data_IF_812706101537
#
_entry.id   IF_812706101537
#
_cell.length_a   1.000
_cell.length_b   1.000
_cell.length_c   1.000
_cell.angle_alpha   90.00
_cell.angle_beta   90.00
_cell.angle_gamma   90.00
#
_symmetry.space_group_name_H-M   'P 1'
#
loop_
_entity.id
_entity.type
_entity.pdbx_description
1 polymer ?
#
# COMPACT_ATOMS: atom_id res chain seq x y z
N UNK A 1 33.02 3.22 -1.79
CA UNK A 1 31.37 2.86 -1.23
C UNK A 1 30.42 3.39 -0.58
N UNK A 2 29.64 4.12 -1.53
CA UNK A 2 28.24 4.84 -0.98
C UNK A 2 27.55 3.65 -0.12
N UNK A 3 27.61 4.37 1.26
CA UNK A 3 26.47 3.93 2.39
C UNK A 3 25.16 3.14 1.22
N UNK A 4 24.83 1.55 1.78
CA UNK A 4 23.98 1.30 1.36
C UNK A 4 22.51 1.92 2.11
N UNK A 5 22.13 2.94 1.23
CA UNK A 5 20.75 3.83 1.24
C UNK A 5 19.78 2.68 2.53
N UNK A 6 19.49 2.94 3.66
CA UNK A 6 18.62 2.20 4.52
C UNK A 6 16.95 2.72 4.11
N UNK A 7 16.67 2.48 2.97
CA UNK A 7 15.36 2.97 2.41
C UNK A 7 14.02 2.51 3.64
N UNK A 8 14.31 3.97 4.09
CA UNK A 8 13.27 3.72 5.58
C UNK A 8 11.91 3.36 5.05
N UNK A 9 11.40 2.76 5.54
CA UNK A 9 10.00 2.06 5.05
C UNK A 9 8.73 3.64 5.19
N UNK A 10 8.16 3.52 3.60
CA UNK A 10 7.31 4.64 3.26
C UNK A 10 5.66 4.26 4.16
N UNK A 11 5.62 5.84 4.41
CA UNK A 11 4.67 6.13 5.45
C UNK A 11 3.10 5.85 4.72
N UNK A 12 3.20 6.23 3.30
CA UNK A 12 1.84 5.93 2.31
C UNK A 12 2.84 5.66 0.64
N UNK A 13 1.94 4.78 0.49
CA UNK A 13 2.24 4.16 -0.90
C UNK A 13 1.33 4.88 -2.17
N UNK A 14 1.38 4.56 -3.37
CA UNK A 14 0.35 4.89 -4.53
C UNK A 14 -0.43 3.63 -4.39
N UNK A 15 -1.47 3.72 -5.08
CA UNK A 15 -2.44 2.87 -5.48
C UNK A 15 -1.55 1.58 -6.29
N UNK A 16 -0.53 2.15 -7.41
CA UNK A 16 0.07 1.47 -7.95
C UNK A 16 0.81 0.40 -7.46
N UNK A 17 1.79 0.82 -6.16
CA UNK A 17 2.95 0.29 -5.49
C UNK A 17 1.83 -0.64 -4.66
N UNK A 18 1.00 0.07 -3.76
CA UNK A 18 -0.14 -0.75 -3.00
C UNK A 18 0.06 -2.20 -3.94
N UNK A 19 -0.65 -1.94 -5.01
CA UNK A 19 -0.58 -3.24 -5.78
C UNK A 19 0.12 -4.26 -6.17
N UNK A 20 1.41 -3.83 -6.12
CA UNK A 20 2.78 -4.24 -6.53
C UNK A 20 3.20 -5.21 -5.02
N UNK A 21 2.39 -4.15 -4.00
CA UNK A 21 2.99 -5.14 -2.59
C UNK A 21 1.93 -6.33 -2.38
N UNK A 22 0.77 -5.76 -2.88
CA UNK A 22 -0.45 -7.08 -2.55
C UNK A 22 -0.71 -7.88 -3.80
N UNK A 23 0.16 -7.77 -4.65
CA UNK A 23 0.07 -8.93 -5.65
C UNK A 23 -1.27 -9.21 -6.05
N UNK A 24 -1.67 -7.79 -6.37
CA UNK A 24 -3.29 -7.55 -7.18
C UNK A 24 -2.81 -6.50 -8.43
N UNK A 25 -3.42 -6.17 -9.01
CA UNK A 25 -3.99 -5.07 -10.19
C UNK A 25 -4.38 -3.84 -9.44
N UNK A 26 -3.90 -2.63 -10.16
CA UNK A 26 -4.38 -1.56 -10.45
C UNK A 26 -5.46 -0.88 -10.24
N UNK A 27 -6.18 -1.56 -11.10
CA UNK A 27 -7.66 -1.27 -11.23
C UNK A 27 -8.66 -2.55 -9.92
N UNK A 28 -8.05 -3.41 -9.77
CA UNK A 28 -8.29 -4.11 -7.95
C UNK A 28 -7.96 -3.10 -6.79
N UNK A 29 -6.87 -2.72 -6.89
CA UNK A 29 -7.00 -1.78 -5.63
C UNK A 29 -7.85 -0.34 -6.03
N UNK A 30 -8.22 0.14 -7.14
CA UNK A 30 -9.11 1.39 -6.93
C UNK A 30 -10.39 0.61 -6.40
N UNK A 31 -10.83 -0.61 -7.22
CA UNK A 31 -12.31 -0.86 -6.72
C UNK A 31 -12.05 -0.83 -5.22
N UNK A 32 -11.43 -1.27 -4.03
CA UNK A 32 -11.46 -1.85 -2.87
C UNK A 32 -11.31 -0.12 -2.51
N UNK A 33 -10.67 0.72 -3.29
CA UNK A 33 -10.69 2.06 -2.38
C UNK A 33 -11.50 2.80 -2.28
N UNK A 34 -12.55 2.28 -3.86
CA UNK A 34 -13.82 3.34 -3.90
C UNK A 34 -15.12 2.37 -2.56
N UNK A 35 -14.68 1.19 -2.86
CA UNK A 35 -15.66 -0.04 -2.00
C UNK A 35 -15.04 0.80 -0.44
N UNK A 36 -14.16 1.47 -0.27
CA UNK A 36 -14.18 2.15 1.13
C UNK A 36 -13.17 0.89 1.95
N UNK A 37 -12.88 -0.01 1.41
CA UNK A 37 -11.57 -1.24 2.20
C UNK A 37 -10.59 -0.23 2.41
N UNK A 38 -9.75 0.15 1.57
CA UNK A 38 -8.83 1.35 1.58
C UNK A 38 -9.01 2.70 1.71
N UNK A 39 -8.99 3.37 2.79
CA UNK A 39 -8.72 5.01 2.79
C UNK A 39 -7.33 5.34 2.54
N UNK A 40 -7.36 6.34 1.15
CA UNK A 40 -6.91 7.61 1.20
C UNK A 40 -6.57 8.44 2.48
N UNK A 41 -5.41 9.09 2.35
CA UNK A 41 -4.40 9.98 3.41
C UNK A 41 -5.03 11.75 2.34
N UNK A 42 -4.76 12.53 2.88
CA UNK A 42 -5.27 13.80 2.41
C UNK A 42 -3.91 13.84 0.66
N UNK A 43 -3.18 13.21 0.77
CA UNK A 43 -2.76 13.22 -1.01
C UNK A 43 -2.96 12.33 -1.63
N UNK A 44 -4.07 11.28 -1.42
CA UNK A 44 -4.34 10.65 -2.47
C UNK A 44 -3.53 8.99 -2.29
N UNK A 45 -2.76 9.01 -1.49
CA UNK A 45 -1.73 7.99 -1.32
C UNK A 45 -2.48 6.66 0.03
N UNK A 46 -2.10 5.29 -0.21
CA UNK A 46 -3.06 4.53 0.68
C UNK A 46 -1.69 4.17 2.07
N UNK A 47 -1.57 4.75 3.33
CA UNK A 47 -1.11 4.48 4.71
C UNK A 47 -0.41 3.27 4.38
N UNK A 48 0.85 3.18 4.92
CA UNK A 48 1.65 1.69 4.66
C UNK A 48 0.74 0.84 5.95
N UNK A 49 0.20 1.27 6.96
CA UNK A 49 -0.55 1.25 7.94
C UNK A 49 -2.05 -0.11 7.67
N UNK A 50 -2.36 0.47 6.72
CA UNK A 50 -3.51 -0.68 6.10
C UNK A 50 -3.19 -1.14 4.96
N UNK A 51 -1.57 -1.07 4.39
CA UNK A 51 -0.93 -2.57 3.01
C UNK A 51 -0.70 -3.59 4.53
N UNK A 52 -0.11 -3.53 5.38
CA UNK A 52 0.39 -4.18 6.92
C UNK A 52 -1.19 -4.67 6.99
N UNK A 53 -2.06 -4.62 7.57
CA UNK A 53 -3.58 -4.87 7.69
C UNK A 53 -3.61 -5.81 7.23
N UNK A 54 -3.48 -5.48 5.59
CA UNK A 54 -4.03 -6.57 4.67
C UNK A 54 -3.24 -7.77 3.84
N UNK A 55 -2.03 -7.72 4.81
CA UNK A 55 -0.86 -8.59 4.38
C UNK A 55 -1.07 -9.51 5.91
N UNK A 56 -1.46 -9.07 6.75
CA UNK A 56 -1.66 -9.63 8.30
C UNK A 56 -2.97 -10.67 8.16
N UNK A 57 -4.30 -10.13 7.59
CA UNK A 57 -5.41 -10.84 7.56
C UNK A 57 -5.23 -11.77 6.34
N UNK A 58 -4.81 -11.80 5.12
CA UNK A 58 -4.34 -12.63 3.89
C UNK A 58 -3.35 -13.97 5.01
N UNK A 59 -2.69 -13.60 6.02
CA UNK A 59 -1.77 -14.78 6.40
C UNK A 59 -2.49 -15.20 7.22
N UNK A 60 -4.05 -15.17 7.88
CA UNK A 60 -4.84 -15.93 8.44
C UNK A 60 -5.70 -16.62 7.87
#
# INVERSE_FOLDING_TARGET
MLPRQHVARPESVTQAEAARILGKSKPTIGRLVKAGTFRLNALGNIPMTQIDSAIAESRR
#
